data_IF_794013331859
#
_entry.id   IF_794013331859
#
_cell.length_a   1.000
_cell.length_b   1.000
_cell.length_c   1.000
_cell.angle_alpha   90.00
_cell.angle_beta   90.00
_cell.angle_gamma   90.00
#
_symmetry.space_group_name_H-M   'P 1'
#
loop_
_entity.id
_entity.type
_entity.pdbx_description
1 polymer ?
#
# COMPACT_ATOMS: atom_id res chain seq x y z
N UNK A 1 4.74 28.68 17.43
CA UNK A 1 3.98 27.83 18.32
C UNK A 1 4.28 26.75 16.88
N UNK A 2 4.68 25.54 17.19
CA UNK A 2 5.09 24.32 15.92
C UNK A 2 4.18 23.49 15.33
N UNK A 3 4.68 22.82 14.55
CA UNK A 3 3.97 21.85 13.42
C UNK A 3 2.85 20.88 14.71
N UNK A 4 1.99 20.28 13.75
CA UNK A 4 0.84 19.61 14.22
C UNK A 4 1.29 18.82 15.61
N UNK A 5 2.09 18.10 15.70
CA UNK A 5 2.83 17.38 17.13
C UNK A 5 4.18 17.75 17.92
N UNK A 6 4.00 18.35 19.11
CA UNK A 6 4.95 19.04 19.62
C UNK A 6 5.21 17.54 20.83
N UNK A 7 6.17 17.24 20.48
CA UNK A 7 6.93 16.22 21.72
C UNK A 7 8.03 16.62 22.30
N UNK A 8 7.81 16.88 23.79
CA UNK A 8 9.13 17.50 24.46
C UNK A 8 9.07 16.71 26.25
N UNK A 9 10.43 15.95 26.20
CA UNK A 9 10.78 15.24 26.68
C UNK A 9 9.31 13.41 27.06
N UNK A 10 9.34 13.43 26.33
CA UNK A 10 8.00 12.09 26.19
C UNK A 10 8.38 11.42 24.54
N UNK A 11 7.99 9.99 25.18
CA UNK A 11 7.66 8.81 23.85
C UNK A 11 6.84 8.50 23.75
N UNK A 12 5.92 9.25 23.03
CA UNK A 12 4.32 8.24 22.75
C UNK A 12 4.77 7.81 21.23
N UNK A 13 3.84 6.91 20.80
CA UNK A 13 3.82 5.85 20.15
C UNK A 13 2.41 6.68 19.01
N UNK A 14 3.30 7.01 17.59
CA UNK A 14 1.64 7.18 17.06
C UNK A 14 1.86 6.14 15.66
N UNK A 15 0.32 5.78 15.27
CA UNK A 15 0.23 4.53 14.64
C UNK A 15 -0.94 5.62 13.68
N UNK A 16 -0.64 5.04 12.13
CA UNK A 16 -1.44 5.46 11.23
C UNK A 16 -2.09 6.28 10.77
N UNK A 17 -1.21 7.70 11.21
CA UNK A 17 -1.65 9.04 10.75
C UNK A 17 -1.18 9.20 9.76
N UNK A 18 -2.51 10.64 9.09
CA UNK A 18 -1.76 11.15 7.87
C UNK A 18 -1.32 12.52 8.53
N UNK A 19 -0.34 13.25 8.41
CA UNK A 19 0.00 14.29 9.33
C UNK A 19 0.36 15.25 8.22
N UNK A 20 -0.18 16.31 7.62
CA UNK A 20 -0.21 16.54 5.62
C UNK A 20 -0.38 17.79 5.79
N UNK A 21 0.05 19.02 4.97
CA UNK A 21 0.02 20.41 4.57
C UNK A 21 -0.12 21.36 6.01
N UNK A 22 0.68 20.52 6.91
CA UNK A 22 0.77 21.90 8.54
C UNK A 22 1.84 22.80 7.84
N UNK A 23 1.44 24.12 8.76
CA UNK A 23 2.44 25.22 8.16
C UNK A 23 3.40 25.23 9.70
N UNK A 24 4.32 25.64 10.10
CA UNK A 24 4.79 26.36 11.35
C UNK A 24 6.12 26.83 11.22
N UNK A 25 5.51 27.96 11.93
CA UNK A 25 6.81 28.77 12.43
C UNK A 25 7.83 28.76 13.32
N UNK A 26 8.99 28.63 13.01
CA UNK A 26 10.20 28.11 13.66
C UNK A 26 10.23 27.08 14.09
N UNK A 27 9.87 25.85 13.57
CA UNK A 27 9.73 24.30 14.07
C UNK A 27 10.16 23.41 12.37
N UNK A 28 9.41 22.40 12.35
CA UNK A 28 9.05 21.37 11.34
C UNK A 28 8.26 21.25 11.10
N UNK A 29 7.58 21.45 10.21
CA UNK A 29 6.13 21.45 9.68
C UNK A 29 4.99 20.93 10.28
N UNK A 30 5.45 19.46 10.34
CA UNK A 30 4.33 19.06 11.25
C UNK A 30 4.71 17.90 12.48
N UNK A 31 5.94 17.66 12.45
CA UNK A 31 6.57 17.35 13.96
C UNK A 31 7.89 17.89 14.40
N UNK A 32 7.37 18.18 16.00
CA UNK A 32 8.44 18.97 16.40
C UNK A 32 8.99 18.00 17.86
N UNK A 33 10.29 17.84 18.02
CA UNK A 33 10.94 17.10 18.67
C UNK A 33 11.73 17.88 19.66
N UNK A 34 11.89 17.41 21.00
CA UNK A 34 12.45 18.34 22.23
C UNK A 34 12.44 17.74 23.25
N UNK A 35 13.88 17.83 23.84
CA UNK A 35 14.39 17.14 25.24
C UNK A 35 14.62 15.04 24.95
N UNK A 36 14.65 14.56 25.64
CA UNK A 36 14.82 13.05 25.71
C UNK A 36 13.74 12.30 24.62
N UNK A 37 13.50 12.24 23.75
CA UNK A 37 12.56 11.37 22.42
C UNK A 37 12.76 9.90 21.70
N UNK A 38 12.54 9.02 22.30
CA UNK A 38 12.55 7.82 21.81
C UNK A 38 10.96 7.26 21.05
N UNK A 39 10.13 8.34 20.50
CA UNK A 39 9.19 8.15 19.96
C UNK A 39 8.95 6.74 18.88
N UNK A 40 8.36 5.80 18.61
CA UNK A 40 7.75 5.25 17.21
C UNK A 40 7.08 5.39 16.58
N UNK A 41 7.10 5.98 14.97
CA UNK A 41 5.92 6.12 14.24
C UNK A 41 6.20 4.79 13.26
N UNK A 42 4.55 4.27 13.09
CA UNK A 42 4.53 3.32 12.34
C UNK A 42 3.25 3.37 11.35
N UNK A 43 3.37 3.37 10.30
CA UNK A 43 2.24 3.27 8.96
C UNK A 43 1.88 4.97 9.31
N UNK A 44 2.54 5.57 9.63
CA UNK A 44 2.64 7.27 9.15
C UNK A 44 2.74 7.67 7.83
N UNK A 45 2.18 8.85 7.41
CA UNK A 45 2.15 9.38 6.47
C UNK A 45 2.52 11.18 6.88
N UNK A 46 3.65 11.56 6.37
CA UNK A 46 3.90 12.74 6.94
C UNK A 46 4.61 13.33 5.11
N UNK A 47 3.59 14.06 4.87
CA UNK A 47 3.38 14.89 3.68
C UNK A 47 3.19 16.45 3.42
N UNK A 48 3.65 16.87 2.17
CA UNK A 48 3.39 18.50 2.24
C UNK A 48 3.36 19.44 3.25
N UNK A 49 3.82 19.15 4.75
CA UNK A 49 4.37 19.94 5.95
C UNK A 49 5.23 20.80 5.09
N UNK A 50 5.24 21.89 5.92
CA UNK A 50 6.18 23.22 5.74
C UNK A 50 6.40 23.87 6.93
N UNK A 51 7.68 23.53 7.19
CA UNK A 51 8.48 24.83 8.21
C UNK A 51 9.06 25.84 7.56
N UNK A 52 9.34 27.13 8.25
CA UNK A 52 9.89 28.40 8.59
C UNK A 52 10.87 28.32 9.58
N UNK A 53 11.98 28.03 8.96
CA UNK A 53 12.99 27.71 10.01
C UNK A 53 14.08 29.22 9.64
N UNK A 54 14.28 30.09 10.85
CA UNK A 54 14.91 31.33 10.69
C UNK A 54 13.81 32.63 11.05
N UNK A 55 12.36 32.41 11.02
CA UNK A 55 11.68 33.41 11.80
C UNK A 55 10.60 33.41 10.66
N UNK A 56 9.38 34.49 10.82
CA UNK A 56 8.46 34.93 10.34
C UNK A 56 9.16 35.70 9.05
N UNK A 57 8.82 35.22 8.15
CA UNK A 57 8.95 35.50 6.88
C UNK A 57 10.66 34.92 5.78
N UNK A 58 10.96 33.75 6.67
CA UNK A 58 12.16 32.80 5.92
C UNK A 58 11.14 32.21 4.84
N UNK A 59 12.19 31.77 3.94
CA UNK A 59 11.78 30.38 2.90
C UNK A 59 11.21 29.16 3.47
N UNK A 60 9.73 28.94 3.21
CA UNK A 60 8.89 27.89 3.26
C UNK A 60 9.63 26.52 2.84
N UNK A 61 10.60 25.41 3.55
CA UNK A 61 11.22 24.50 3.06
C UNK A 61 10.25 23.55 3.61
N UNK A 62 9.74 21.93 2.84
CA UNK A 62 9.73 21.38 3.08
C UNK A 62 10.05 20.52 4.07
N UNK A 63 9.78 20.48 4.96
CA UNK A 63 10.42 19.55 6.18
C UNK A 63 9.23 19.06 7.02
N UNK A 64 9.53 17.90 7.00
CA UNK A 64 8.21 16.95 7.86
C UNK A 64 8.88 16.85 9.21
N UNK A 65 9.47 17.08 9.69
CA UNK A 65 9.65 17.24 11.05
C UNK A 65 10.94 18.30 11.30
N UNK A 66 11.16 18.59 12.88
CA UNK A 66 12.39 18.87 13.38
C UNK A 66 13.09 18.59 14.56
N UNK A 67 14.16 17.91 14.64
CA UNK A 67 15.12 17.40 15.62
C UNK A 67 15.65 18.69 16.86
N UNK A 68 15.45 19.24 17.78
CA UNK A 68 16.13 20.13 18.22
C UNK A 68 16.98 19.87 19.37
N UNK A 69 16.78 18.92 19.61
CA UNK A 69 18.03 18.24 20.54
C UNK A 69 18.70 16.80 20.45
N UNK A 70 19.89 16.82 20.94
CA UNK A 70 20.60 15.56 20.57
C UNK A 70 20.41 14.65 20.88
N UNK A 71 19.35 14.60 22.38
CA UNK A 71 18.53 13.76 23.25
C UNK A 71 17.43 12.52 22.39
N UNK A 72 17.01 13.55 20.83
CA UNK A 72 15.78 13.14 20.54
C UNK A 72 16.18 12.39 19.34
N UNK A 73 15.93 11.31 19.48
CA UNK A 73 16.22 9.80 18.63
C UNK A 73 14.44 8.96 18.58
N UNK A 74 13.58 9.55 17.87
CA UNK A 74 12.09 8.87 17.18
C UNK A 74 12.49 7.98 15.82
N UNK A 75 12.40 7.02 15.98
CA UNK A 75 12.04 6.01 15.00
C UNK A 75 11.21 5.91 14.15
N UNK A 76 11.05 5.21 12.54
CA UNK A 76 10.11 5.03 12.01
C UNK A 76 9.67 4.17 11.22
N UNK A 77 8.79 3.11 11.29
CA UNK A 77 8.94 2.14 10.54
C UNK A 77 7.53 2.34 9.30
N UNK A 78 7.91 2.02 8.20
CA UNK A 78 6.87 1.77 7.41
C UNK A 78 5.79 2.76 7.10
N UNK A 79 6.77 4.28 6.73
CA UNK A 79 6.05 5.65 7.16
C UNK A 79 6.63 6.39 5.90
N UNK A 80 5.44 6.87 5.02
CA UNK A 80 5.94 7.77 3.88
C UNK A 80 6.08 8.78 4.62
N UNK A 81 7.18 9.50 4.34
CA UNK A 81 8.46 10.20 4.28
C UNK A 81 8.52 11.44 3.29
N UNK A 82 7.92 12.93 2.60
CA UNK A 82 8.39 13.56 1.86
C UNK A 82 9.95 13.55 2.30
N UNK A 83 10.82 13.80 1.15
CA UNK A 83 12.08 13.85 1.21
C UNK A 83 12.86 12.73 1.95
N UNK A 84 12.16 11.74 2.25
CA UNK A 84 12.66 10.88 3.20
C UNK A 84 13.28 11.48 4.58
N UNK A 85 15.44 11.29 4.62
CA UNK A 85 15.47 12.17 5.76
C UNK A 85 16.20 13.53 5.25
N UNK A 86 16.13 14.05 4.09
CA UNK A 86 16.17 15.07 3.80
C UNK A 86 15.04 16.19 3.64
N UNK A 87 13.74 15.40 4.57
CA UNK A 87 12.57 16.20 5.20
C UNK A 87 12.92 16.20 6.84
N UNK A 88 14.17 15.95 7.27
CA UNK A 88 14.22 16.56 8.22
C UNK A 88 15.30 17.72 8.71
N UNK A 89 14.56 18.55 9.19
CA UNK A 89 14.99 19.07 10.10
C UNK A 89 16.08 19.25 11.25
N UNK A 90 17.32 19.24 11.20
CA UNK A 90 18.30 18.82 12.42
C UNK A 90 19.06 20.27 12.54
N UNK A 91 18.54 20.92 14.03
CA UNK A 91 19.56 22.33 14.68
C UNK A 91 21.32 21.95 14.65
N UNK A 92 21.97 22.73 14.41
CA UNK A 92 23.35 22.47 14.32
C UNK A 92 23.82 21.42 15.86
N UNK A 93 24.51 20.89 15.04
CA UNK A 93 25.15 19.30 16.42
C UNK A 93 24.19 18.12 16.88
N UNK A 94 23.08 18.17 15.96
CA UNK A 94 22.34 17.61 16.05
C UNK A 94 22.39 16.23 14.91
N UNK A 95 22.55 14.70 14.82
CA UNK A 95 22.68 13.85 14.04
C UNK A 95 21.16 13.04 14.78
N UNK A 96 20.51 12.45 13.32
CA UNK A 96 19.47 11.31 13.82
C UNK A 96 19.71 9.94 13.61
N UNK A 97 19.96 9.53 14.46
CA UNK A 97 20.08 7.95 15.21
C UNK A 97 19.45 6.93 14.99
N UNK A 98 18.10 7.44 15.32
CA UNK A 98 16.69 6.59 15.44
C UNK A 98 16.79 6.04 14.07
N UNK A 99 15.41 4.69 14.26
CA UNK A 99 15.72 4.03 13.24
C UNK A 99 14.89 4.67 11.91
N UNK A 100 15.30 4.04 11.14
CA UNK A 100 14.82 4.61 9.34
C UNK A 100 14.12 3.28 8.46
N UNK A 101 13.31 3.14 9.00
CA UNK A 101 13.46 1.73 8.19
C UNK A 101 11.68 1.34 6.88
N UNK A 102 11.91 0.66 6.17
CA UNK A 102 10.47 0.27 5.41
C UNK A 102 9.89 1.99 4.94
N UNK A 103 10.55 2.71 5.07
CA UNK A 103 10.22 4.31 4.33
C UNK A 103 10.10 4.35 3.02
N UNK A 104 9.10 5.29 2.76
CA UNK A 104 9.01 5.64 1.05
C UNK A 104 8.84 7.06 1.46
N UNK A 105 9.63 7.72 -0.20
CA UNK A 105 9.46 8.98 -0.35
C UNK A 105 8.86 9.17 -1.80
N UNK A 106 7.68 8.97 -1.73
CA UNK A 106 6.77 8.85 -2.95
C UNK A 106 5.38 9.25 -2.50
N UNK A 107 4.83 10.41 -3.55
CA UNK A 107 3.70 11.04 -3.02
C UNK A 107 2.87 10.34 -2.76
N UNK A 108 1.96 10.54 -1.90
CA UNK A 108 0.70 9.51 -1.09
C UNK A 108 -0.67 9.50 -2.37
N UNK A 109 -0.47 10.18 -3.24
CA UNK A 109 -1.00 10.43 -4.23
C UNK A 109 -2.92 10.58 -3.10
N UNK A 110 -3.07 11.32 -2.78
CA UNK A 110 -4.94 11.75 -1.82
C UNK A 110 -5.48 12.47 -2.82
N UNK A 111 -6.83 11.31 -3.18
CA UNK A 111 -7.83 12.45 -3.93
C UNK A 111 -8.49 13.30 -4.44
N UNK A 112 -7.89 14.24 -3.11
CA UNK A 112 -8.18 15.52 -3.02
C UNK A 112 -7.54 16.49 -2.42
N UNK A 113 -6.21 16.30 -2.22
CA UNK A 113 -5.54 17.03 -1.12
C UNK A 113 -5.59 18.53 -1.57
N UNK A 114 -5.00 19.74 -0.45
CA UNK A 114 -5.44 21.04 -0.62
C UNK A 114 -4.44 21.49 -1.60
N UNK A 115 -4.73 22.89 -1.85
CA UNK A 115 -4.45 23.77 -2.89
C UNK A 115 -2.91 24.15 -2.16
N UNK A 116 -3.41 24.52 -0.71
CA UNK A 116 -2.98 25.39 0.27
C UNK A 116 -2.28 24.39 2.16
N UNK A 117 -1.55 25.34 2.42
CA UNK A 117 -1.12 24.31 3.97
C UNK A 117 -1.64 25.62 4.89
N UNK A 118 -1.60 25.03 6.37
CA UNK A 118 -2.06 25.87 7.19
C UNK A 118 -2.77 25.75 7.41
N UNK A 119 -2.94 27.35 7.99
CA UNK A 119 -4.52 27.92 8.52
C UNK A 119 -5.33 28.79 7.29
N UNK A 120 -4.59 28.63 6.45
CA UNK A 120 -5.22 28.86 4.49
C UNK A 120 -6.20 28.02 4.20
N UNK A 121 -6.36 26.50 5.22
CA UNK A 121 -7.17 25.55 5.01
C UNK A 121 -7.76 24.90 5.65
N UNK A 122 -8.82 24.59 5.62
CA UNK A 122 -9.92 23.15 5.94
C UNK A 122 -9.26 22.24 6.24
N UNK A 123 -8.72 21.12 6.73
CA UNK A 123 -8.35 20.23 6.62
C UNK A 123 -9.43 18.79 6.83
N UNK A 124 -10.92 19.44 7.44
CA UNK A 124 -12.11 18.52 7.10
C UNK A 124 -12.54 18.75 5.98
N UNK A 125 -12.37 19.50 4.86
CA UNK A 125 -12.92 19.46 3.67
C UNK A 125 -12.36 18.29 2.66
N UNK A 126 -11.25 18.18 3.04
CA UNK A 126 -10.12 16.96 1.93
C UNK A 126 -10.55 15.75 1.68
N UNK A 127 -10.59 15.34 0.98
CA UNK A 127 -10.50 13.96 0.57
C UNK A 127 -9.11 13.12 1.05
N UNK A 128 -8.85 12.86 1.57
CA UNK A 128 -7.44 12.76 2.29
C UNK A 128 -7.00 11.01 1.95
N UNK A 129 -8.57 10.14 1.37
CA UNK A 129 -7.90 9.20 0.66
C UNK A 129 -7.81 8.79 -0.48
N UNK A 130 -6.87 7.77 -0.23
CA UNK A 130 -5.74 7.40 -1.46
C UNK A 130 -6.49 6.96 -2.82
N UNK A 131 -5.56 7.46 -3.97
CA UNK A 131 -5.75 7.27 -5.41
C UNK A 131 -4.89 5.63 -5.21
N UNK A 132 -5.77 4.76 -6.33
CA UNK A 132 -5.77 3.53 -6.59
C UNK A 132 -4.59 3.18 -7.03
N UNK A 133 -3.69 4.07 -7.37
CA UNK A 133 -1.85 4.35 -7.50
C UNK A 133 -0.86 4.55 -6.15
N UNK A 134 -1.38 4.51 -5.47
CA UNK A 134 -0.84 5.01 -4.76
C UNK A 134 0.53 4.06 -4.15
N UNK A 135 1.49 4.51 -3.64
CA UNK A 135 2.21 3.77 -2.89
C UNK A 135 2.06 3.54 -1.43
N UNK A 136 1.04 4.42 -0.79
CA UNK A 136 0.75 3.84 0.40
C UNK A 136 -0.09 2.37 0.94
N UNK A 137 -0.69 1.94 -0.25
CA UNK A 137 -1.58 0.85 -0.54
C UNK A 137 -0.95 -0.70 -0.53
N UNK A 138 -1.64 -1.39 0.42
CA UNK A 138 -0.47 -2.92 0.94
C UNK A 138 0.58 -2.51 1.65
N UNK A 139 0.98 -1.67 2.37
CA UNK A 139 2.58 -1.23 2.37
C UNK A 139 3.00 -0.99 3.89
N UNK A 140 2.08 -1.17 4.52
CA UNK A 140 2.39 -1.07 6.26
C UNK A 140 2.63 -2.18 6.73
N UNK A 141 2.88 -2.02 8.05
CA UNK A 141 2.79 -3.18 9.01
C UNK A 141 1.89 -3.77 9.69
N UNK A 142 1.23 -5.10 9.47
CA UNK A 142 -0.07 -5.36 10.32
C UNK A 142 0.43 -5.86 11.85
N UNK A 143 1.72 -5.96 12.37
CA UNK A 143 2.73 -5.98 13.57
C UNK A 143 2.48 -5.19 14.21
N UNK A 144 1.64 -3.70 14.12
CA UNK A 144 1.56 -2.96 15.11
C UNK A 144 0.66 -3.65 15.98
N UNK A 145 1.06 -3.42 17.30
CA UNK A 145 0.06 -4.55 18.32
C UNK A 145 -1.31 -4.49 18.15
N UNK A 146 -2.06 -5.92 18.02
CA UNK A 146 -3.78 -5.97 17.80
C UNK A 146 -4.40 -4.97 18.78
N UNK A 147 -3.70 -4.39 19.73
CA UNK A 147 -4.74 -3.61 20.61
C UNK A 147 -4.78 -1.96 20.38
N UNK A 148 -4.36 -1.68 19.11
CA UNK A 148 -3.64 -0.32 19.14
C UNK A 148 -4.11 0.14 17.01
N UNK A 149 -4.65 -1.15 16.56
CA UNK A 149 -5.41 -0.91 15.39
C UNK A 149 -6.50 -0.67 15.17
N UNK A 150 -7.29 0.16 15.23
CA UNK A 150 -9.11 0.73 15.09
C UNK A 150 -9.27 -1.07 14.24
N UNK A 151 -10.48 -1.13 14.40
CA UNK A 151 -11.21 -1.94 14.04
C UNK A 151 -11.58 -1.53 12.31
N UNK A 152 -11.83 -0.47 12.17
CA UNK A 152 -12.12 0.59 10.99
C UNK A 152 -10.81 1.58 10.74
N UNK A 153 -10.75 2.42 9.90
CA UNK A 153 -10.42 3.45 9.25
C UNK A 153 -11.14 4.72 9.61
N UNK A 154 -10.62 6.07 8.96
CA UNK A 154 -11.13 7.63 10.08
C UNK A 154 -12.81 7.63 8.87
N UNK A 155 -12.72 6.67 8.05
CA UNK A 155 -14.11 6.48 7.41
C UNK A 155 -15.18 5.32 7.89
N UNK A 156 -14.36 4.30 8.56
CA UNK A 156 -15.53 3.07 9.35
C UNK A 156 -15.23 2.21 8.57
N UNK A 157 -14.35 1.78 7.61
CA UNK A 157 -13.89 0.95 6.44
C UNK A 157 -13.24 -0.02 7.33
N UNK A 158 -13.14 -1.17 7.09
CA UNK A 158 -11.96 -2.37 7.93
C UNK A 158 -10.61 -1.68 7.76
N UNK A 159 -9.82 -1.81 8.45
CA UNK A 159 -8.76 -1.03 8.58
C UNK A 159 -7.71 -2.33 7.87
N UNK A 160 -7.70 -3.29 7.84
CA UNK A 160 -7.06 -4.15 6.74
C UNK A 160 -8.06 -4.58 5.39
N UNK A 161 -7.82 -4.20 4.03
CA UNK A 161 -7.78 -5.22 3.16
C UNK A 161 -7.23 -5.49 2.31
N UNK A 162 -7.89 -6.64 2.00
CA UNK A 162 -6.26 -7.40 0.65
C UNK A 162 -4.57 -7.93 1.55
N UNK A 163 -5.28 -8.04 3.06
CA UNK A 163 -4.31 -8.83 3.95
C UNK A 163 -3.14 -7.96 4.60
N UNK A 164 -2.90 -6.55 3.79
CA UNK A 164 -2.15 -5.89 4.55
C UNK A 164 -2.39 -4.30 5.22
N UNK A 165 -2.25 -3.87 5.97
CA UNK A 165 -2.39 -2.09 6.49
C UNK A 165 -2.24 -1.25 5.48
N UNK A 166 -2.86 -0.62 5.21
CA UNK A 166 -2.43 0.69 4.15
C UNK A 166 -1.55 1.70 5.06
N UNK A 167 -0.77 2.60 4.49
CA UNK A 167 0.03 3.58 5.31
C UNK A 167 -0.78 4.75 5.33
N UNK A 168 -1.18 5.43 6.63
CA UNK A 168 -1.88 6.71 6.78
C UNK A 168 -3.35 6.65 7.29
N UNK A 169 -3.88 7.07 7.32
CA UNK A 169 -5.51 7.60 8.21
C UNK A 169 -6.34 6.49 7.47
N UNK A 170 -6.66 6.41 5.85
CA UNK A 170 -7.13 5.71 5.89
C UNK A 170 -6.68 4.32 4.74
N UNK A 171 -8.29 3.27 4.54
CA UNK A 171 -7.48 2.35 3.77
C UNK A 171 -7.94 2.56 2.15
N UNK A 172 -7.38 2.21 0.97
CA UNK A 172 -7.90 2.13 -0.17
C UNK A 172 -9.60 0.86 -0.55
N UNK A 173 -10.09 1.48 -1.27
CA UNK A 173 -10.98 0.24 -1.60
C UNK A 173 -10.85 0.65 -3.10
N UNK A 174 -10.18 -0.41 -3.77
CA UNK A 174 -10.27 -0.97 -5.45
C UNK A 174 -11.08 -1.79 -5.87
N UNK A 175 -12.59 -1.33 -6.02
CA UNK A 175 -13.66 -2.63 -6.46
C UNK A 175 -13.26 -3.25 -7.84
N UNK A 176 -12.69 -2.80 -8.86
CA UNK A 176 -12.32 -3.60 -9.69
C UNK A 176 -10.90 -3.28 -10.58
N UNK A 177 -9.89 -3.66 -10.88
CA UNK A 177 -9.61 -4.03 -12.11
C UNK A 177 -10.44 -4.81 -13.21
N UNK A 178 -9.72 -4.31 -14.61
CA UNK A 178 -10.32 -5.06 -15.88
C UNK A 178 -9.21 -4.74 -16.78
N UNK A 179 -8.67 -6.14 -17.20
CA UNK A 179 -7.91 -6.19 -18.43
C UNK A 179 -8.25 -7.03 -19.11
N UNK A 180 -8.02 -7.11 -20.70
CA UNK A 180 -7.81 -7.53 -22.00
C UNK A 180 -6.81 -8.90 -21.95
N UNK A 181 -6.84 -8.84 -23.64
CA UNK A 181 -5.36 -9.94 -23.78
C UNK A 181 -4.74 -8.81 -24.02
N UNK A 182 -3.13 -9.73 -22.86
CA UNK A 182 -2.05 -7.88 -22.45
C UNK A 182 -0.77 -8.89 -21.98
N UNK A 183 -0.21 -8.23 -22.15
CA UNK A 183 1.24 -8.87 -21.71
C UNK A 183 2.11 -7.96 -19.81
N UNK A 184 1.97 -8.51 -19.19
CA UNK A 184 2.44 -8.43 -17.98
C UNK A 184 4.36 -7.79 -17.97
N UNK A 185 4.33 -6.76 -18.95
CA UNK A 185 6.01 -6.73 -19.19
C UNK A 185 6.87 -5.99 -17.97
N UNK A 186 6.39 -5.60 -17.05
CA UNK A 186 7.19 -4.64 -15.75
C UNK A 186 6.37 -5.38 -14.07
N UNK A 187 7.06 -5.57 -13.69
CA UNK A 187 6.20 -5.72 -12.01
C UNK A 187 4.93 -5.23 -11.84
N UNK A 188 4.19 -6.03 -11.39
CA UNK A 188 2.38 -5.74 -11.35
C UNK A 188 2.01 -6.33 -10.15
N UNK A 189 1.18 -5.76 -9.59
CA UNK A 189 0.31 -6.17 -8.05
C UNK A 189 -1.27 -5.71 -8.95
N UNK A 190 -1.80 -7.27 -8.21
CA UNK A 190 -3.42 -7.14 -8.45
C UNK A 190 -3.97 -6.80 -7.19
N UNK A 191 -4.50 -5.74 -6.94
CA UNK A 191 -5.50 -5.74 -5.41
C UNK A 191 -6.56 -5.01 -5.65
N UNK A 192 -7.42 -5.52 -5.74
CA UNK A 192 -8.92 -5.22 -6.09
C UNK A 192 -10.04 -6.31 -5.39
N UNK A 193 -11.10 -5.99 -5.15
CA UNK A 193 -12.55 -6.79 -4.92
C UNK A 193 -12.68 -8.15 -6.14
N UNK A 194 -12.33 -7.92 -6.62
CA UNK A 194 -12.60 -7.95 -8.83
C UNK A 194 -11.59 -7.92 -9.77
N UNK A 195 -10.87 -8.78 -10.45
CA UNK A 195 -10.23 -8.86 -11.26
C UNK A 195 -10.72 -9.37 -12.66
N UNK A 196 -11.33 -8.63 -13.58
CA UNK A 196 -12.13 -9.35 -14.62
C UNK A 196 -11.11 -9.33 -15.95
N UNK A 197 -10.70 -10.65 -16.36
CA UNK A 197 -9.80 -11.26 -17.27
C UNK A 197 -11.07 -11.03 -18.72
N UNK A 198 -10.83 -10.23 -19.57
CA UNK A 198 -11.42 -10.43 -20.64
C UNK A 198 -10.64 -10.84 -21.76
N UNK A 199 -9.34 -11.90 -21.88
CA UNK A 199 -8.29 -12.53 -22.71
C UNK A 199 -7.06 -12.89 -22.01
N UNK A 200 -6.56 -13.74 -23.15
CA UNK A 200 -5.26 -13.88 -22.29
C UNK A 200 -4.12 -13.39 -21.88
N UNK A 201 -3.70 -13.76 -20.28
CA UNK A 201 -2.56 -12.87 -19.98
C UNK A 201 -0.76 -13.70 -19.93
N UNK A 202 -0.27 -13.00 -20.12
CA UNK A 202 0.98 -13.39 -19.89
C UNK A 202 1.75 -12.75 -19.46
N UNK A 203 2.65 -13.46 -18.36
CA UNK A 203 3.65 -13.07 -17.66
C UNK A 203 4.63 -13.01 -18.23
N UNK A 204 5.50 -12.30 -18.56
CA UNK A 204 6.79 -12.38 -18.85
C UNK A 204 8.18 -12.58 -18.29
N UNK A 205 9.37 -13.37 -18.56
CA UNK A 205 10.02 -13.37 -17.81
C UNK A 205 10.79 -12.60 -16.88
N UNK A 206 11.25 -12.79 -15.79
CA UNK A 206 11.65 -12.04 -14.87
C UNK A 206 10.80 -11.51 -14.35
N UNK A 207 9.33 -11.00 -14.68
CA UNK A 207 8.62 -10.12 -14.36
C UNK A 207 7.22 -11.08 -13.50
N UNK A 208 7.14 -10.74 -12.21
CA UNK A 208 6.31 -10.79 -11.34
C UNK A 208 4.81 -9.92 -11.25
N UNK A 209 3.64 -11.11 -11.13
CA UNK A 209 2.23 -10.86 -10.71
C UNK A 209 2.31 -11.23 -9.74
N UNK A 210 1.91 -10.14 -8.73
CA UNK A 210 1.52 -10.52 -7.16
C UNK A 210 0.27 -10.40 -6.79
N UNK A 211 -0.64 -11.20 -6.28
CA UNK A 211 -2.46 -11.02 -6.37
C UNK A 211 -2.33 -11.20 -5.04
N UNK A 212 -2.92 -9.97 -4.82
CA UNK A 212 -3.38 -9.88 -3.10
C UNK A 212 -3.93 -10.60 -2.47
N UNK A 213 -4.14 -11.07 -1.22
CA UNK A 213 -4.96 -11.14 -0.45
C UNK A 213 -6.71 -11.27 -0.89
N UNK A 214 -7.72 -12.63 -0.90
CA UNK A 214 -8.90 -11.75 -0.86
C UNK A 214 -9.33 -11.33 -2.76
N UNK A 215 -8.90 -11.14 -3.45
CA UNK A 215 -8.97 -11.00 -5.04
C UNK A 215 -9.76 -12.05 -5.21
N UNK A 216 -10.76 -11.75 -6.45
CA UNK A 216 -11.41 -12.59 -6.88
C UNK A 216 -11.68 -12.31 -8.24
N UNK A 217 -10.67 -13.44 -8.93
CA UNK A 217 -9.70 -12.94 -10.46
C UNK A 217 -11.25 -14.02 -11.32
N UNK A 218 -11.61 -13.07 -11.83
CA UNK A 218 -13.05 -13.70 -12.71
C UNK A 218 -12.74 -13.68 -14.01
N UNK A 219 -12.72 -14.74 -14.55
CA UNK A 219 -12.06 -15.16 -16.30
C UNK A 219 -13.78 -14.77 -17.21
N UNK A 220 -13.90 -13.90 -17.97
CA UNK A 220 -14.91 -13.31 -18.68
C UNK A 220 -15.24 -14.13 -19.44
N UNK A 221 -14.38 -15.37 -20.06
CA UNK A 221 -14.34 -16.58 -20.96
C UNK A 221 -13.04 -17.42 -20.93
N UNK A 222 -12.92 -18.71 -21.85
CA UNK A 222 -12.08 -19.20 -21.57
C UNK A 222 -10.54 -19.02 -22.11
N UNK A 223 -10.14 -18.17 -21.25
CA UNK A 223 -8.59 -17.42 -21.01
C UNK A 223 -7.70 -17.98 -20.34
N UNK A 224 -6.31 -17.84 -20.64
CA UNK A 224 -5.39 -18.65 -19.54
C UNK A 224 -4.27 -17.66 -19.06
N UNK A 225 -3.72 -17.93 -18.06
CA UNK A 225 -2.74 -16.56 -17.55
C UNK A 225 -1.34 -17.85 -18.00
N UNK A 226 -0.69 -17.56 -18.36
CA UNK A 226 0.33 -17.82 -18.98
C UNK A 226 1.83 -17.12 -18.22
N UNK A 227 2.29 -18.21 -17.30
CA UNK A 227 3.37 -17.37 -16.11
C UNK A 227 4.89 -17.94 -17.13
N UNK A 228 5.24 -16.85 -17.34
CA UNK A 228 6.79 -17.18 -17.86
C UNK A 228 7.71 -16.30 -16.48
N UNK A 229 7.39 -15.61 -15.94
CA UNK A 229 7.97 -15.23 -14.72
C UNK A 229 7.69 -16.13 -13.50
N UNK A 230 7.29 -15.04 -12.84
CA UNK A 230 6.54 -15.49 -11.64
C UNK A 230 5.25 -14.78 -11.07
N UNK A 231 4.30 -15.77 -11.10
CA UNK A 231 2.92 -15.70 -10.08
C UNK A 231 3.09 -16.00 -8.95
N UNK A 232 2.85 -15.10 -7.85
CA UNK A 232 2.54 -15.10 -6.76
C UNK A 232 0.99 -14.35 -6.26
N UNK A 233 0.60 -15.52 -5.42
CA UNK A 233 -0.87 -15.39 -5.21
C UNK A 233 -1.04 -16.21 -3.97
N UNK A 234 -1.09 -15.58 -2.96
CA UNK A 234 -1.01 -16.00 -1.21
C UNK A 234 -2.21 -15.03 -0.90
N UNK A 235 -2.88 -16.00 -0.31
CA UNK A 235 -4.03 -15.72 0.35
C UNK A 235 -4.26 -16.05 1.49
N UNK A 236 -4.84 -15.44 2.51
CA UNK A 236 -5.07 -15.84 3.88
C UNK A 236 -6.31 -16.43 4.30
N UNK A 237 -6.46 -17.39 5.25
CA UNK A 237 -7.76 -18.29 5.90
C UNK A 237 -9.05 -16.79 5.65
N UNK A 238 -8.44 -16.19 6.48
CA UNK A 238 -9.73 -15.22 6.38
C UNK A 238 -10.17 -14.07 4.77
N UNK A 239 -8.63 -14.38 4.03
CA UNK A 239 -9.11 -13.62 2.78
C UNK A 239 -8.43 -14.63 1.69
N UNK A 240 -8.95 -15.82 1.44
CA UNK A 240 -8.58 -16.52 0.51
C UNK A 240 -8.37 -15.50 -0.73
N UNK A 241 -7.91 -15.88 -1.75
CA UNK A 241 -7.78 -15.75 -3.47
C UNK A 241 -8.29 -16.84 -3.83
N UNK A 242 -9.49 -16.68 -4.71
CA UNK A 242 -10.08 -17.14 -5.70
C UNK A 242 -10.07 -16.87 -6.98
N UNK A 243 -9.98 -17.81 -7.96
CA UNK A 243 -9.82 -18.18 -9.02
C UNK A 243 -11.47 -18.42 -9.78
N UNK A 244 -11.98 -17.76 -10.63
CA UNK A 244 -13.45 -18.14 -11.14
C UNK A 244 -13.52 -17.92 -12.66
N UNK A 245 -15.00 -18.27 -13.40
CA UNK A 245 -14.82 -17.66 -14.76
C UNK A 245 -16.53 -17.17 -14.74
N UNK A 246 -16.66 -16.27 -15.15
CA UNK A 246 -18.23 -15.65 -15.17
C UNK A 246 -19.35 -16.23 -15.32
N UNK A 247 -19.20 -16.90 -16.71
CA UNK A 247 -20.60 -17.67 -16.89
C UNK A 247 -19.82 -19.41 -16.48
N UNK A 248 -20.96 -19.60 -15.94
CA UNK A 248 -20.51 -21.43 -15.77
C UNK A 248 -21.73 -22.38 -16.24
N UNK A 249 -22.41 -21.66 -17.08
CA UNK A 249 -23.14 -22.47 -18.41
C UNK A 249 -22.47 -23.67 -19.24
N UNK A 250 -22.97 -25.15 -18.49
CA UNK A 250 -22.11 -26.29 -19.40
C UNK A 250 -20.67 -26.67 -18.78
N UNK A 251 -20.48 -25.88 -17.36
CA UNK A 251 -19.33 -26.34 -16.80
C UNK A 251 -19.42 -27.98 -16.68
N UNK A 252 -20.49 -28.83 -16.92
CA UNK A 252 -20.30 -30.22 -16.25
C UNK A 252 -20.20 -31.16 -18.01
N UNK A 253 -20.13 -30.51 -18.83
CA UNK A 253 -19.54 -30.91 -19.84
C UNK A 253 -18.05 -30.52 -20.55
N UNK A 254 -17.23 -31.61 -20.27
CA UNK A 254 -16.28 -31.71 -20.84
C UNK A 254 -14.97 -31.63 -22.06
N UNK A 255 -16.32 -31.61 -23.14
CA UNK A 255 -15.98 -31.57 -24.27
C UNK A 255 -16.46 -29.92 -24.64
N UNK A 256 -16.68 -29.33 -24.12
CA UNK A 256 -16.66 -27.82 -24.78
C UNK A 256 -15.69 -26.96 -23.59
N UNK A 257 -15.61 -25.86 -24.20
CA UNK A 257 -14.75 -24.43 -23.59
C UNK A 257 -15.29 -24.14 -22.45
N UNK A 258 -17.24 -24.15 -22.75
CA UNK A 258 -18.08 -23.27 -22.78
C UNK A 258 -18.30 -23.85 -20.46
N UNK A 259 -18.15 -22.58 -19.69
CA UNK A 259 -18.16 -22.93 -18.14
C UNK A 259 -16.98 -23.30 -17.86
N UNK A 260 -16.18 -23.13 -18.25
CA UNK A 260 -14.77 -23.11 -17.72
C UNK A 260 -13.54 -22.51 -18.67
N UNK A 261 -12.42 -21.76 -17.61
CA UNK A 261 -11.08 -20.98 -17.99
C UNK A 261 -10.26 -21.85 -18.35
N UNK A 262 -9.31 -21.73 -19.10
CA UNK A 262 -7.69 -22.45 -19.43
C UNK A 262 -7.21 -22.87 -18.34
N UNK A 263 -7.14 -22.09 -17.51
CA UNK A 263 -6.01 -22.26 -16.56
C UNK A 263 -5.23 -21.65 -16.06
N UNK A 264 -3.74 -21.59 -15.12
CA UNK A 264 -2.85 -21.21 -14.95
C UNK A 264 -1.97 -21.74 -15.72
N UNK A 265 -1.07 -21.57 -17.11
CA UNK A 265 -0.47 -22.54 -17.28
C UNK A 265 0.97 -22.20 -17.71
N UNK A 266 1.68 -23.22 -17.58
CA UNK A 266 3.54 -23.04 -17.50
C UNK A 266 4.16 -23.99 -18.69
N UNK A 267 4.49 -22.70 -20.02
CA UNK A 267 4.98 -23.81 -21.09
C UNK A 267 6.88 -23.86 -21.79
N UNK A 268 7.44 -23.13 -20.34
CA UNK A 268 8.63 -23.50 -20.74
C UNK A 268 9.48 -23.10 -19.06
N UNK A 269 10.64 -22.77 -19.10
CA UNK A 269 11.51 -22.72 -18.06
C UNK A 269 12.64 -21.83 -18.05
N UNK A 270 12.97 -21.23 -17.32
CA UNK A 270 12.36 -21.66 -15.15
C UNK A 270 11.57 -20.92 -15.09
N UNK A 271 10.46 -20.97 -14.64
CA UNK A 271 9.29 -20.31 -14.23
C UNK A 271 8.91 -20.86 -12.55
N UNK A 272 8.52 -19.81 -11.82
CA UNK A 272 7.95 -19.92 -10.25
C UNK A 272 6.23 -19.48 -10.05
N UNK A 273 5.42 -20.83 -9.71
CA UNK A 273 4.16 -20.47 -9.05
C UNK A 273 4.44 -20.59 -7.93
N UNK A 274 3.61 -19.44 -6.86
CA UNK A 274 3.15 -19.62 -6.01
C UNK A 274 2.16 -19.51 -5.44
N UNK A 275 0.97 -20.72 -5.04
CA UNK A 275 -0.10 -20.50 -4.58
C UNK A 275 -0.20 -21.12 -3.13
N UNK A 276 -0.54 -20.14 -2.44
CA UNK A 276 -1.09 -20.60 -1.23
C UNK A 276 -2.16 -19.83 -0.65
N UNK A 277 -3.08 -20.47 0.07
CA UNK A 277 -4.59 -19.96 0.47
C UNK A 277 -5.43 -19.49 -0.68
N UNK A 278 -5.58 -20.10 -2.15
CA UNK A 278 -5.87 -20.24 -3.19
C UNK A 278 -7.14 -21.13 -3.31
N UNK A 279 -8.48 -20.34 -3.54
CA UNK A 279 -10.45 -21.63 -3.99
C UNK A 279 -9.93 -21.56 -5.68
N UNK A 280 -10.23 -22.40 -6.27
CA UNK A 280 -10.72 -22.60 -7.59
C UNK A 280 -12.14 -23.12 -7.43
N UNK A 281 -13.05 -21.89 -7.43
CA UNK A 281 -14.47 -22.42 -7.62
C UNK A 281 -15.06 -22.66 -8.79
N UNK A 282 -14.38 -22.56 -10.06
CA UNK A 282 -14.71 -23.28 -11.62
C UNK A 282 -13.86 -23.89 -12.10
N UNK A 283 -14.22 -24.72 -12.81
CA UNK A 283 -13.20 -25.66 -13.68
C UNK A 283 -12.13 -24.85 -14.77
N UNK A 284 -11.05 -25.49 -13.90
CA UNK A 284 -9.81 -24.91 -14.83
C UNK A 284 -9.83 -26.33 -16.36
N UNK A 285 -10.31 -25.82 -17.46
CA UNK A 285 -9.65 -26.95 -18.61
C UNK A 285 -8.96 -26.95 -19.29
N UNK A 286 -7.64 -27.68 -18.75
CA UNK A 286 -6.46 -28.56 -19.46
C UNK A 286 -6.80 -29.47 -19.89
N UNK A 287 -6.26 -28.69 -21.49
CA UNK A 287 -6.35 -29.22 -22.54
C UNK A 287 -4.85 -30.57 -22.45
N UNK A 288 -4.73 -31.55 -21.80
CA UNK A 288 -3.68 -32.46 -21.92
C UNK A 288 -2.33 -31.30 -22.05
N UNK A 289 -1.73 -31.38 -20.74
CA UNK A 289 -0.05 -31.74 -20.21
C UNK A 289 -0.07 -30.55 -18.78
N UNK A 290 0.47 -31.43 -17.45
CA UNK A 290 1.42 -30.87 -17.07
C UNK A 290 1.48 -29.81 -15.89
N UNK A 291 0.21 -29.83 -15.41
CA UNK A 291 0.47 -29.27 -13.77
C UNK A 291 -0.95 -30.43 -12.94
N UNK A 292 0.17 -31.15 -11.74
CA UNK A 292 -0.97 -31.17 -11.05
C UNK A 292 -1.11 -30.34 -9.88
N UNK A 293 -1.93 -29.56 -9.31
CA UNK A 293 -1.89 -28.83 -8.25
C UNK A 293 -2.41 -29.93 -6.78
N UNK A 294 -1.08 -29.94 -5.78
CA UNK A 294 -1.84 -30.43 -4.45
C UNK A 294 -2.44 -29.42 -3.79
N UNK A 295 -3.51 -29.95 -3.12
CA UNK A 295 -4.55 -28.98 -2.54
C UNK A 295 -4.20 -29.78 -0.87
#
# INVERSE_FOLDING_TARGET
MGGELYINAAWPDVYNNTICFNDAEDTGGGISFHGICNSDFRNNILWGNTGRIGGPGSTAEFNQLIINTVTSQPNFYNCIIQKGLEGFSLVPGVTFNGVFSETIDKNPLFRNAPDSIGIDYDALTADWSLDDSSAAINSGNNSVENILISATDSWGNPRIKHGIIDIGAYEAHIPEISTGDTTIATNTRWIADTVRIGGDIYIKDSIVLDISPGCYIEFQGNYKLDVQGTLKAIGTEQSPITFSIHDTTGFSDTDTTLGGWYGIVSLSMPRVIILSGCLNSSRAVPLKSDISLTW
#
